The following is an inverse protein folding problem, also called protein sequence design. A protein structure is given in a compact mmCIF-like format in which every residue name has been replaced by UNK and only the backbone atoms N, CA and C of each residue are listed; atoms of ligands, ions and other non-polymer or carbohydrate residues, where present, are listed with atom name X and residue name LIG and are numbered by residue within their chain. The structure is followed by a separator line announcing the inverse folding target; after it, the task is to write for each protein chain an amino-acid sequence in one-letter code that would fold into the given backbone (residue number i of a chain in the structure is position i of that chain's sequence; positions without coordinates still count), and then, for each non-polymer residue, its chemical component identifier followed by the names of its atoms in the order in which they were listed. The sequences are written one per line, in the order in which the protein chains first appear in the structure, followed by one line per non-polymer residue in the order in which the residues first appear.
data_IF_164294044315
#
_entry.id   IF_164294044315
#
_cell.length_a   1.000
_cell.length_b   1.000
_cell.length_c   1.000
_cell.angle_alpha   90.00
_cell.angle_beta   90.00
_cell.angle_gamma   90.00
#
_symmetry.space_group_name_H-M   'P 1'
#
loop_
_entity.id
_entity.type
_entity.pdbx_description
1 polymer ?
#
# COMPACT_ATOMS: atom_id res chain seq x y z
N UNK A 1 -11.69 -11.95 11.75
CA UNK A 1 -10.99 -13.14 11.28
C UNK A 1 -9.55 -13.22 11.47
N UNK A 2 -9.09 -14.62 11.34
CA UNK A 2 -7.46 -14.70 11.33
C UNK A 2 -6.88 -14.15 10.23
N UNK A 3 -5.42 -14.01 9.94
CA UNK A 3 -4.41 -13.87 9.03
C UNK A 3 -4.79 -14.87 8.23
N UNK A 4 -4.78 -16.55 8.54
CA UNK A 4 -4.94 -17.58 7.59
C UNK A 4 -6.46 -17.34 6.98
N UNK A 5 -7.45 -17.09 7.55
CA UNK A 5 -9.16 -16.92 6.44
C UNK A 5 -8.91 -15.72 5.67
N UNK A 6 -7.82 -14.26 5.91
CA UNK A 6 -7.78 -13.30 5.19
C UNK A 6 -7.18 -13.91 4.16
N UNK A 7 -6.27 -14.41 3.96
CA UNK A 7 -5.14 -15.02 2.94
C UNK A 7 -6.05 -16.14 2.10
N UNK A 8 -6.81 -16.71 2.71
CA UNK A 8 -7.70 -17.66 1.89
C UNK A 8 -8.72 -16.72 1.21
N UNK A 9 -9.09 -15.89 1.82
CA UNK A 9 -10.07 -15.15 1.22
C UNK A 9 -9.93 -14.15 -0.09
N UNK A 10 -8.65 -14.01 0.21
CA UNK A 10 -8.02 -12.86 -1.20
C UNK A 10 -7.23 -13.70 -1.98
N UNK A 11 -7.18 -15.17 -1.71
CA UNK A 11 -6.74 -15.91 -2.88
C UNK A 11 -8.04 -16.41 -3.64
N UNK A 12 -9.15 -16.58 -2.81
CA UNK A 12 -10.15 -17.19 -3.50
C UNK A 12 -11.33 -15.80 -4.46
N UNK A 13 -10.64 -14.62 -4.04
CA UNK A 13 -11.34 -13.20 -4.28
C UNK A 13 -11.16 -13.03 -5.49
N UNK A 14 -9.38 -13.24 -5.81
CA UNK A 14 -8.39 -13.04 -6.92
C UNK A 14 -8.50 -14.37 -8.17
N UNK A 15 -9.22 -15.34 -7.80
CA UNK A 15 -8.85 -16.29 -8.66
C UNK A 15 -9.31 -16.12 -9.45
N UNK A 16 -9.05 -16.58 -10.87
CA UNK A 16 -9.23 -16.35 -12.33
C UNK A 16 -8.57 -15.15 -12.94
N UNK A 17 -8.27 -14.20 -11.92
CA UNK A 17 -7.58 -12.78 -12.53
C UNK A 17 -6.63 -12.97 -13.34
N UNK A 18 -5.74 -13.66 -13.20
CA UNK A 18 -4.26 -14.04 -13.84
C UNK A 18 -3.68 -13.12 -13.71
N UNK A 19 -4.11 -12.58 -12.37
CA UNK A 19 -2.80 -12.39 -11.31
C UNK A 19 -1.17 -13.09 -11.71
N UNK A 20 -0.17 -12.12 -11.83
CA UNK A 20 1.46 -12.29 -11.35
C UNK A 20 1.36 -13.39 -10.42
N UNK A 21 2.30 -14.60 -10.70
CA UNK A 21 2.38 -15.77 -9.23
C UNK A 21 3.21 -15.67 -8.53
N UNK A 22 2.83 -15.53 -7.16
CA UNK A 22 3.58 -15.59 -6.03
C UNK A 22 5.12 -15.09 -6.13
N UNK A 23 5.54 -13.85 -5.36
CA UNK A 23 7.08 -13.41 -4.89
C UNK A 23 7.58 -14.36 -4.58
N UNK A 24 8.88 -14.31 -4.46
CA UNK A 24 10.06 -14.46 -3.97
C UNK A 24 10.23 -14.77 -2.37
N UNK A 25 10.80 -15.80 -1.85
CA UNK A 25 11.16 -15.08 -0.59
C UNK A 25 11.94 -14.70 -0.42
N UNK A 26 13.29 -14.33 -0.98
CA UNK A 26 14.24 -13.70 -1.50
C UNK A 26 14.04 -12.53 -2.21
N UNK A 27 12.81 -11.98 -2.79
CA UNK A 27 12.62 -10.90 -3.14
C UNK A 27 11.93 -9.65 -2.50
N UNK A 28 11.11 -10.94 -1.83
CA UNK A 28 10.80 -9.80 -0.35
C UNK A 28 11.86 -9.48 0.38
N UNK A 29 12.55 -10.39 0.82
CA UNK A 29 13.76 -10.22 1.90
C UNK A 29 14.60 -8.65 1.08
N UNK A 30 15.12 -8.61 0.12
CA UNK A 30 15.54 -8.01 -0.62
C UNK A 30 14.79 -6.53 -0.18
N UNK A 31 13.21 -6.46 -0.50
CA UNK A 31 12.86 -5.58 -0.33
C UNK A 31 12.70 -4.90 1.03
N UNK A 32 12.22 -5.46 2.08
CA UNK A 32 12.96 -5.19 3.67
C UNK A 32 13.63 -4.90 3.85
N UNK A 33 14.87 -4.89 3.12
CA UNK A 33 16.60 -4.43 3.14
C UNK A 33 16.61 -3.14 2.73
N UNK A 34 16.16 -2.76 1.67
CA UNK A 34 15.82 -1.40 1.43
C UNK A 34 14.86 -1.10 2.00
N UNK A 35 13.44 -1.38 2.53
CA UNK A 35 12.96 -0.51 3.61
C UNK A 35 13.97 -0.12 5.09
N UNK A 36 14.25 -1.00 5.41
CA UNK A 36 14.93 -1.18 7.01
C UNK A 36 13.94 -1.56 7.31
N UNK A 37 12.91 -1.98 7.30
CA UNK A 37 12.00 -2.84 8.21
C UNK A 37 10.88 -4.03 7.65
N UNK A 38 11.13 -5.10 8.62
CA UNK A 38 9.96 -6.19 8.13
C UNK A 38 8.78 -5.63 7.71
N UNK A 39 8.65 -6.40 6.45
CA UNK A 39 7.28 -6.68 6.02
C UNK A 39 6.07 -6.91 6.75
N UNK A 40 5.16 -6.46 7.43
CA UNK A 40 3.74 -6.63 7.84
C UNK A 40 3.48 -8.33 7.73
N UNK A 41 3.35 -8.94 8.83
CA UNK A 41 3.27 -10.87 8.38
C UNK A 41 2.17 -11.20 7.51
N UNK A 42 1.22 -10.32 7.95
CA UNK A 42 -0.21 -11.01 6.80
C UNK A 42 -0.03 -10.02 5.43
N UNK A 43 0.77 -9.08 4.91
CA UNK A 43 1.18 -8.60 3.71
C UNK A 43 2.21 -9.64 3.15
N UNK A 44 3.15 -9.90 3.89
CA UNK A 44 4.22 -10.93 3.51
C UNK A 44 3.53 -12.38 2.69
N UNK A 45 2.30 -12.99 3.79
CA UNK A 45 1.79 -14.02 3.42
C UNK A 45 1.17 -13.68 1.77
N UNK A 46 0.71 -12.73 2.26
CA UNK A 46 -0.27 -12.34 0.37
C UNK A 46 0.82 -12.51 -0.42
N UNK A 47 1.77 -11.65 -0.56
CA UNK A 47 2.55 -11.43 -1.31
C UNK A 47 3.06 -13.06 -1.84
N UNK A 48 4.02 -13.76 -0.65
CA UNK A 48 4.81 -15.39 -0.94
C UNK A 48 4.19 -16.57 -1.21
N UNK A 49 2.14 -16.18 -1.30
CA UNK A 49 1.25 -17.29 -0.93
C UNK A 49 0.30 -16.90 -2.11
N UNK A 50 0.50 -15.62 -2.64
CA UNK A 50 -1.23 -15.82 -2.97
C UNK A 50 -0.59 -14.87 -4.77
N UNK A 51 -0.21 -13.99 -4.48
CA UNK A 51 0.52 -12.97 -5.88
C UNK A 51 1.26 -11.79 -5.41
N UNK A 52 2.07 -11.97 -6.50
CA UNK A 52 3.22 -10.66 -6.34
C UNK A 52 2.72 -9.44 -6.95
N UNK A 53 1.44 -8.59 -6.21
CA UNK A 53 0.62 -7.34 -7.06
C UNK A 53 -0.93 -7.55 -7.52
N UNK A 54 -1.47 -6.95 -7.73
CA UNK A 54 -2.66 -6.97 -8.79
C UNK A 54 -4.00 -7.08 -7.73
N UNK A 55 -3.41 -7.42 -6.41
CA UNK A 55 -5.07 -7.54 -5.10
C UNK A 55 -5.00 -6.09 -4.33
N UNK A 56 -6.40 -6.06 -4.23
CA UNK A 56 -6.54 -4.85 -3.11
C UNK A 56 -7.54 -4.54 -4.55
N UNK A 57 -8.14 -2.67 -4.06
CA UNK A 57 -9.30 -2.31 -4.85
C UNK A 57 -8.79 -1.58 -5.99
N UNK A 58 -7.98 -1.53 -6.33
CA UNK A 58 -6.92 -0.34 -7.49
C UNK A 58 -5.87 -1.14 -7.98
N UNK A 59 -5.99 -2.50 -7.58
CA UNK A 59 -4.09 -3.32 -7.79
C UNK A 59 -3.42 -2.83 -6.86
N UNK A 60 -2.47 -3.45 -6.35
CA UNK A 60 -1.36 -3.26 -5.47
C UNK A 60 -0.56 -3.25 -6.37
N UNK A 61 0.80 -2.79 -6.11
CA UNK A 61 2.18 -2.98 -7.09
C UNK A 61 2.75 -4.08 -6.44
N UNK A 62 3.68 -4.95 -7.41
CA UNK A 62 4.79 -5.87 -7.51
C UNK A 62 5.63 -5.44 -6.60
N UNK A 63 6.15 -6.44 -5.74
CA UNK A 63 7.40 -6.66 -4.87
C UNK A 63 8.34 -6.42 -6.26
N UNK A 64 8.51 -7.28 -7.57
CA UNK A 64 9.34 -7.26 -8.14
C UNK A 64 8.92 -6.81 -9.73
N UNK A 65 9.43 -6.55 -10.50
CA UNK A 65 9.43 -6.01 -12.47
C UNK A 65 8.50 -7.40 -12.35
N UNK A 66 7.34 -7.19 -13.16
CA UNK A 66 6.51 -8.50 -13.76
C UNK A 66 5.79 -8.05 -15.20
N UNK A 67 5.52 -8.87 -15.50
CA UNK A 67 4.91 -8.38 -17.80
C UNK A 67 3.29 -7.90 -16.89
N UNK A 68 2.86 -7.93 -15.92
CA UNK A 68 1.13 -7.02 -15.37
C UNK A 68 2.12 -5.38 -15.20
N UNK A 69 1.33 -4.62 -15.48
CA UNK A 69 1.06 -3.04 -14.97
C UNK A 69 0.00 -2.53 -14.21
N UNK A 70 0.80 -3.03 -12.61
CA UNK A 70 0.14 -2.15 -11.36
C UNK A 70 -0.39 -0.68 -10.91
N UNK A 71 0.87 0.16 -11.35
CA UNK A 71 1.41 1.50 -11.26
C UNK A 71 2.10 2.04 -11.87
N UNK A 72 2.29 3.69 -12.32
CA UNK A 72 3.30 4.48 -12.90
C UNK A 72 4.61 3.93 -12.81
N UNK A 73 4.81 3.14 -11.43
CA UNK A 73 6.34 2.91 -11.20
C UNK A 73 6.41 1.02 -11.68
N UNK A 74 7.80 0.71 -11.65
CA UNK A 74 7.61 -1.08 -12.29
C UNK A 74 7.97 -2.08 -11.41
N UNK A 75 7.93 -1.24 -10.18
CA UNK A 75 8.04 -2.06 -9.10
C UNK A 75 8.11 -1.21 -7.64
N UNK A 76 7.33 -1.65 -6.26
CA UNK A 76 7.51 -1.38 -5.00
C UNK A 76 8.57 -0.46 -4.62
N UNK A 77 10.21 -1.22 -5.20
CA UNK A 77 11.42 -0.66 -4.98
C UNK A 77 11.31 0.71 -5.77
N UNK A 78 11.26 1.13 -6.57
CA UNK A 78 11.31 2.65 -7.62
C UNK A 78 9.90 3.45 -6.92
N UNK A 79 8.97 2.46 -6.39
CA UNK A 79 8.07 3.55 -5.82
C UNK A 79 8.48 4.38 -4.35
N UNK A 80 8.86 3.09 -3.76
CA UNK A 80 9.37 3.60 -2.18
C UNK A 80 10.49 4.27 -2.62
N UNK A 81 11.59 4.22 -3.45
CA UNK A 81 12.96 5.26 -3.92
C UNK A 81 12.21 6.85 -3.81
N UNK A 82 11.51 6.80 -4.73
CA UNK A 82 10.65 8.05 -5.33
C UNK A 82 9.84 9.08 -3.76
N UNK A 83 9.53 8.22 -3.17
CA UNK A 83 8.87 8.83 -1.80
C UNK A 83 9.97 9.13 -1.16
N UNK A 84 11.30 8.17 -0.60
CA UNK A 84 12.10 9.05 -0.05
C UNK A 84 13.34 9.62 -0.35
N UNK A 85 13.01 10.74 -1.30
CA UNK A 85 13.84 11.60 -1.81
C UNK A 85 13.74 12.91 -1.01
N UNK A 86 14.71 13.58 -1.05
CA UNK A 86 15.39 14.15 0.57
C UNK A 86 14.50 15.43 0.78
N UNK A 87 13.22 15.77 0.72
CA UNK A 87 12.45 16.23 1.14
C UNK A 87 11.57 15.95 2.81
N UNK A 88 11.93 14.68 2.96
CA UNK A 88 11.49 13.97 4.50
C UNK A 88 9.98 14.02 4.92
N UNK A 89 9.15 14.02 3.81
CA UNK A 89 8.03 14.32 3.94
C UNK A 89 7.07 13.16 4.85
N UNK A 90 8.36 11.81 4.74
CA UNK A 90 7.49 10.39 5.12
C UNK A 90 8.80 10.33 6.12
N UNK A 91 8.22 9.63 7.54
CA UNK A 91 9.27 8.94 7.94
C UNK A 91 9.67 7.54 7.54
N UNK A 92 11.08 7.00 7.51
CA UNK A 92 11.28 6.01 7.14
C UNK A 92 10.47 5.01 7.71
N UNK A 93 10.49 3.72 6.58
CA UNK A 93 9.30 2.53 6.68
C UNK A 93 7.79 2.53 6.23
N UNK A 94 7.24 3.76 5.75
CA UNK A 94 6.30 3.88 5.60
C UNK A 94 6.61 3.92 3.88
N UNK A 95 5.91 2.85 2.99
CA UNK A 95 6.06 1.91 1.52
C UNK A 95 4.34 2.47 0.79
N UNK A 96 4.93 2.88 -0.47
CA UNK A 96 3.74 3.51 -1.37
C UNK A 96 3.26 1.73 -1.64
N UNK A 97 2.19 1.19 -1.37
CA UNK A 97 1.16 -0.30 -1.61
C UNK A 97 0.76 -0.37 -2.67
N UNK A 98 -0.14 0.95 -3.42
CA UNK A 98 -0.68 0.59 -4.52
C UNK A 98 -1.12 2.57 -4.80
N UNK A 99 -1.00 2.69 -6.65
CA UNK A 99 -1.57 3.40 -6.53
C UNK A 99 -3.06 4.02 -7.19
N UNK A 100 -3.42 4.97 -6.43
CA UNK A 100 -4.89 5.19 -7.16
C UNK A 100 -5.19 6.11 -7.94
N UNK A 101 -4.11 6.74 -9.26
CA UNK A 101 -4.22 7.38 -9.91
C UNK A 101 -4.00 9.03 -9.38
N UNK A 102 -3.66 9.97 -10.27
CA UNK A 102 -3.71 11.71 -9.77
C UNK A 102 -2.53 11.50 -8.97
N UNK A 103 -1.42 10.88 -9.02
CA UNK A 103 -0.03 10.90 -7.81
C UNK A 103 -0.97 10.54 -6.40
N UNK A 104 -1.98 10.13 -6.33
CA UNK A 104 -2.54 9.74 -5.29
C UNK A 104 -2.30 8.19 -4.40
N UNK A 105 -1.84 7.91 -3.39
CA UNK A 105 -1.11 6.53 -2.97
C UNK A 105 -1.54 6.13 -1.50
N UNK A 106 -2.40 4.59 -1.87
CA UNK A 106 -2.04 4.22 -0.31
C UNK A 106 -1.21 3.59 0.23
N UNK A 107 -0.73 3.73 0.95
CA UNK A 107 0.81 3.68 1.75
C UNK A 107 0.67 2.58 2.93
N UNK A 108 1.51 1.70 3.30
CA UNK A 108 1.76 0.95 4.52
C UNK A 108 3.12 1.23 5.49
N UNK A 109 2.64 1.03 6.88
CA UNK A 109 3.67 1.39 7.59
C UNK A 109 4.13 -0.08 8.42
N UNK A 110 5.56 -0.42 7.69
CA UNK A 110 6.43 -1.70 8.18
C UNK A 110 7.00 -1.69 9.53
N UNK A 111 7.03 -0.12 10.25
CA UNK A 111 7.05 -0.06 11.93
C UNK A 111 5.98 -0.57 12.69
N UNK A 112 4.58 -1.01 11.96
CA UNK A 112 4.01 -1.17 12.91
C UNK A 112 3.49 -2.72 12.60
N UNK A 113 3.12 -4.00 14.01
CA UNK A 113 3.29 -5.49 13.38
C UNK A 113 1.60 -5.84 12.45
N UNK A 114 0.29 -4.35 12.35
CA UNK A 114 -0.45 -5.20 12.13
C UNK A 114 -0.34 -4.48 10.55
N UNK A 115 0.52 -3.63 10.71
CA UNK A 115 0.29 -2.40 9.14
C UNK A 115 -0.20 -1.61 8.51
N UNK A 116 -0.74 -0.51 9.70
CA UNK A 116 -1.33 0.58 9.62
C UNK A 116 -1.24 1.39 8.24
N UNK A 117 -2.31 1.20 7.74
CA UNK A 117 -2.70 2.01 6.59
C UNK A 117 -2.40 3.34 6.47
N UNK A 118 -1.87 4.01 5.52
CA UNK A 118 -1.74 5.39 5.41
C UNK A 118 -2.38 5.98 4.24
N UNK A 119 -2.77 7.01 3.89
CA UNK A 119 -3.22 8.02 3.33
C UNK A 119 -2.33 8.67 2.54
N UNK A 120 -1.84 9.26 1.15
CA UNK A 120 -0.96 9.75 0.69
C UNK A 120 -1.52 10.92 -0.38
N UNK A 121 -2.43 11.62 -0.60
CA UNK A 121 -2.94 12.76 -1.28
C UNK A 121 -2.42 14.15 -1.51
N UNK A 122 -1.83 14.20 -2.57
CA UNK A 122 -1.39 15.61 -3.02
C UNK A 122 -1.60 16.43 -3.68
N UNK A 123 -3.35 16.55 -3.62
CA UNK A 123 -3.94 17.59 -3.93
C UNK A 123 -4.55 18.03 -2.70
N UNK A 124 -4.30 17.63 -1.31
CA UNK A 124 -4.65 18.88 -0.46
C UNK A 124 -3.82 19.67 0.07
N UNK A 125 -3.80 20.70 0.58
CA UNK A 125 -3.39 22.14 0.38
C UNK A 125 -2.06 22.24 0.20
N UNK A 126 -0.97 21.13 0.56
CA UNK A 126 0.02 21.41 0.72
C UNK A 126 1.05 20.16 1.31
N UNK A 127 2.38 19.36 0.49
CA UNK A 127 2.67 17.80 0.72
C UNK A 127 3.25 17.73 1.83
N UNK A 128 3.09 18.34 2.79
CA UNK A 128 3.02 18.54 4.59
C UNK A 128 1.69 17.47 4.89
N UNK A 129 1.06 18.21 4.29
CA UNK A 129 -0.71 17.27 4.46
C UNK A 129 -0.96 16.18 4.24
N UNK A 130 -0.04 15.49 2.89
CA UNK A 130 -0.11 14.99 2.21
C UNK A 130 -0.20 13.28 2.53
N UNK A 131 0.69 13.22 3.26
CA UNK A 131 0.49 11.90 4.21
C UNK A 131 -0.15 11.80 5.61
N UNK A 132 -0.81 10.76 5.50
CA UNK A 132 -1.76 10.51 7.26
C UNK A 132 -1.87 9.25 7.17
N UNK A 133 -2.35 8.63 8.81
CA UNK A 133 -2.38 7.51 9.23
C UNK A 133 -4.03 7.75 8.81
N UNK A 134 -4.58 6.47 8.41
CA UNK A 134 -6.54 6.26 8.03
C UNK A 134 -7.17 5.91 9.30
N UNK A 135 -5.90 5.23 10.45
CA UNK A 135 -6.85 4.79 11.55
C UNK A 135 -6.95 3.00 11.31
N UNK A 136 -6.94 2.37 10.34
CA UNK A 136 -7.06 0.98 9.94
C UNK A 136 -5.87 0.21 9.38
N UNK A 137 -5.63 -0.71 10.16
CA UNK A 137 -4.87 -1.66 9.67
C UNK A 137 -5.31 -2.47 8.32
N UNK A 138 -3.68 -3.24 7.69
CA UNK A 138 -4.20 -4.21 6.71
C UNK A 138 -5.33 -5.06 6.69
N UNK A 139 -5.42 -5.55 8.04
CA UNK A 139 -6.50 -6.63 7.95
C UNK A 139 -8.12 -6.34 7.93
N UNK A 140 -8.05 -4.96 8.28
CA UNK A 140 -9.16 -4.00 8.03
C UNK A 140 -9.39 -3.55 6.75
N UNK A 141 -8.86 -2.90 6.15
CA UNK A 141 -8.58 -3.16 4.78
C UNK A 141 -8.93 -3.63 3.43
N UNK A 142 -7.88 -4.88 4.02
CA UNK A 142 -8.34 -6.29 2.73
C UNK A 142 -10.18 -6.98 3.21
N UNK A 143 -10.64 -6.54 4.94
CA UNK A 143 -11.85 -7.13 4.87
C UNK A 143 -12.84 -5.86 4.33
N UNK A 144 -12.66 -4.73 3.93
CA UNK A 144 -13.23 -3.82 3.58
C UNK A 144 -13.45 -3.99 1.90
N UNK A 145 -12.18 -4.36 1.42
CA UNK A 145 -12.23 -4.71 -0.29
C UNK A 145 -12.54 -5.82 -0.37
N UNK A 146 -12.54 -7.16 0.70
CA UNK A 146 -13.33 -8.57 0.08
C UNK A 146 -14.92 -7.88 0.48
N UNK A 147 -15.53 -7.06 1.15
CA UNK A 147 -17.10 -6.92 1.30
C UNK A 147 -17.44 -5.80 0.01
N UNK A 148 -16.69 -5.05 -0.42
CA UNK A 148 -16.96 -4.17 -1.31
C UNK A 148 -16.96 -2.68 -0.60
N UNK A 149 -16.53 -2.85 0.02
CA UNK A 149 -16.57 -1.24 1.13
C UNK A 149 -14.80 -0.36 1.48
N UNK A 150 -14.52 -0.93 0.57
CA UNK A 150 -13.01 -0.02 0.33
C UNK A 150 -13.54 0.94 -0.01
N UNK A 151 -12.79 2.28 0.78
CA UNK A 151 -12.83 4.05 0.37
C UNK A 151 -12.00 3.95 -1.41
N UNK A 152 -12.98 4.24 -1.89
CA UNK A 152 -12.70 4.74 -3.09
C UNK A 152 -12.37 6.34 -3.10
N UNK A 153 -11.53 7.13 -3.81
CA UNK A 153 -11.05 8.26 -4.05
C UNK A 153 -10.51 9.03 -2.55
N UNK A 154 -10.79 10.52 -2.90
CA UNK A 154 -9.81 11.11 -1.41
C UNK A 154 -10.69 10.65 -0.16
N UNK A 155 -9.85 11.08 1.11
CA UNK A 155 -10.99 10.59 2.36
C UNK A 155 -11.04 12.44 2.89
N UNK A 156 -12.79 11.69 2.78
CA UNK A 156 -13.47 13.31 3.14
C UNK A 156 -12.95 13.92 4.28
N UNK A 157 -12.34 13.40 5.67
CA UNK A 157 -12.07 14.12 6.44
C UNK A 157 -10.74 14.91 6.88
N UNK A 158 -9.88 13.93 5.56
CA UNK A 158 -8.76 15.16 5.48
C UNK A 158 -8.65 16.18 4.58
N UNK A 159 -9.51 16.65 3.42
CA UNK A 159 -9.80 17.72 2.80
C UNK A 159 -10.45 18.66 3.87
N UNK A 160 -11.31 18.55 5.09
CA UNK A 160 -11.81 19.21 6.03
C UNK A 160 -10.41 20.42 6.81
N UNK A 161 -10.00 18.63 7.02
CA UNK A 161 -8.30 19.33 7.87
C UNK A 161 -7.27 20.26 7.08
N UNK A 162 -7.42 19.89 5.54
CA UNK A 162 -6.63 20.94 4.76
C UNK A 162 -6.92 22.14 4.89
N UNK A 163 -8.45 22.64 4.62
CA UNK A 163 -8.79 23.95 4.63
C UNK A 163 -7.93 25.11 5.57
N UNK A 164 -7.58 24.38 6.60
CA UNK A 164 -7.09 25.65 7.94
C UNK A 164 -6.13 26.00 7.37
N UNK A 165 -5.13 25.39 6.53
CA UNK A 165 -3.75 25.72 5.94
C UNK A 165 -3.62 26.77 5.86
N UNK A 166 -2.43 27.65 6.10
CA UNK A 166 -2.64 29.21 6.04
C UNK A 166 -0.78 28.83 5.58
N UNK A 167 -0.63 29.20 4.27
CA UNK A 167 0.82 29.26 3.39
C UNK A 167 1.71 29.83 3.91
N UNK A 168 2.44 29.67 4.99
CA UNK A 168 3.44 30.21 5.73
C UNK A 168 5.02 30.43 5.34
#
# INVERSE_FOLDING_TARGET
MTDDELVLAVRTHVAGRGLPGPATAEDVAAFEQVVGHPMPELLKRIYLEVANGGFGPWQVVSVTETDDWFSDCPDITTAYRGFTAPDDVLPSGIVPLMDRGCAMWTLIDFRTADGQMWDWDPNLCCVRHAPAPIGQSLAQWLTDWLQGKAHEGPYPERVSIASGCRNS
#
